data_IF_308905487981
#
_entry.id   IF_308905487981
#
_cell.length_a   1.000
_cell.length_b   1.000
_cell.length_c   1.000
_cell.angle_alpha   90.00
_cell.angle_beta   90.00
_cell.angle_gamma   90.00
#
_symmetry.space_group_name_H-M   'P 1'
#
loop_
_entity.id
_entity.type
_entity.pdbx_description
1 polymer ?
#
# COMPACT_ATOMS: atom_id res chain seq x y z
N UNK A 1 -12.95 44.29 10.82
CA UNK A 1 -13.93 43.99 11.74
C UNK A 1 -15.51 43.83 10.50
N UNK A 2 -15.55 42.14 10.67
CA UNK A 2 -17.08 41.92 9.94
C UNK A 2 -18.24 42.73 9.54
N UNK A 3 -18.44 42.29 7.98
CA UNK A 3 -19.32 41.39 7.98
C UNK A 3 -20.68 41.77 7.65
N UNK A 4 -21.62 41.78 6.85
CA UNK A 4 -22.71 41.74 6.58
C UNK A 4 -23.58 42.11 4.51
N UNK A 5 -23.38 41.23 4.17
CA UNK A 5 -24.41 40.02 3.69
C UNK A 5 -25.80 40.78 3.45
N UNK A 6 -25.95 40.33 2.02
CA UNK A 6 -27.33 40.23 1.28
C UNK A 6 -27.06 39.42 -0.02
N UNK A 7 -27.77 37.96 -0.57
CA UNK A 7 -27.96 37.61 -1.00
C UNK A 7 -29.47 38.26 -2.06
N UNK A 8 -28.67 37.35 -3.27
CA UNK A 8 -29.94 37.25 -4.53
C UNK A 8 -30.02 36.14 -4.69
N UNK A 9 -31.64 36.57 -4.94
CA UNK A 9 -33.00 35.69 -4.80
C UNK A 9 -32.63 34.75 -6.71
N UNK A 10 -32.94 33.90 -7.03
CA UNK A 10 -32.55 32.84 -8.05
C UNK A 10 -33.95 32.18 -8.20
N UNK A 11 -34.86 32.18 -9.17
CA UNK A 11 -36.04 31.39 -9.60
C UNK A 11 -36.07 30.25 -9.74
N UNK A 12 -37.70 29.89 -9.17
CA UNK A 12 -38.05 28.18 -9.13
C UNK A 12 -38.08 27.75 -10.48
N UNK A 13 -38.00 26.44 -10.50
CA UNK A 13 -38.53 25.72 -11.36
C UNK A 13 -39.13 24.07 -11.08
N UNK A 14 -39.98 23.76 -11.74
CA UNK A 14 -40.82 22.57 -10.86
C UNK A 14 -40.02 21.35 -11.50
N UNK A 15 -40.08 20.16 -10.24
CA UNK A 15 -40.27 18.85 -10.49
C UNK A 15 -39.76 17.90 -11.43
N UNK A 16 -38.53 17.29 -11.16
CA UNK A 16 -38.48 15.67 -11.31
C UNK A 16 -37.49 15.47 -10.77
N UNK A 17 -37.97 14.39 -10.29
CA UNK A 17 -37.25 13.43 -8.87
C UNK A 17 -35.98 12.84 -9.61
N UNK A 18 -34.99 12.72 -9.41
CA UNK A 18 -34.28 11.53 -9.64
C UNK A 18 -33.02 11.56 -8.08
N UNK A 19 -33.93 11.05 -7.53
CA UNK A 19 -32.77 10.48 -6.56
C UNK A 19 -32.05 9.10 -7.20
N UNK A 20 -30.97 10.05 -7.52
CA UNK A 20 -30.20 8.61 -8.11
C UNK A 20 -29.08 8.55 -6.62
N UNK A 21 -29.66 6.89 -6.26
CA UNK A 21 -28.93 6.06 -5.19
C UNK A 21 -27.33 6.58 -5.71
N UNK A 22 -26.71 7.26 -4.60
CA UNK A 22 -25.19 6.76 -4.71
C UNK A 22 -25.26 5.33 -3.69
N UNK A 23 -25.76 4.50 -4.89
CA UNK A 23 -24.83 3.05 -4.31
C UNK A 23 -23.07 3.11 -3.81
N UNK A 24 -23.00 3.24 -2.49
CA UNK A 24 -22.46 3.01 -1.87
C UNK A 24 -21.16 1.63 -2.52
N UNK A 25 -21.01 2.09 -3.38
CA UNK A 25 -19.78 0.89 -3.87
C UNK A 25 -18.46 0.57 -2.42
N UNK A 26 -18.98 0.67 -1.28
CA UNK A 26 -18.02 -0.43 -0.40
C UNK A 26 -18.14 -2.37 -0.57
N UNK A 27 -16.99 -2.76 -1.48
CA UNK A 27 -17.49 -3.71 -1.83
C UNK A 27 -16.19 -4.28 -2.37
N UNK A 28 -15.27 -3.83 -3.10
CA UNK A 28 -13.77 -4.01 -3.38
C UNK A 28 -13.04 -2.80 -2.85
N UNK A 29 -12.08 -3.10 -2.25
CA UNK A 29 -10.91 -2.07 -2.25
C UNK A 29 -10.04 -1.81 -3.21
N UNK A 30 -9.37 -0.56 -3.39
CA UNK A 30 -8.50 -0.55 -5.05
C UNK A 30 -7.72 -1.99 -5.36
N UNK A 31 -7.60 -2.13 -6.30
CA UNK A 31 -7.50 -3.23 -7.17
C UNK A 31 -5.56 -3.33 -6.62
N UNK A 32 -5.09 -4.31 -6.01
CA UNK A 32 -3.66 -4.60 -6.01
C UNK A 32 -3.08 -4.75 -7.20
N UNK A 33 -2.45 -3.19 -7.47
CA UNK A 33 -1.96 -3.12 -8.37
C UNK A 33 -0.24 -3.29 -8.06
N UNK A 34 0.62 -3.68 -8.86
CA UNK A 34 2.27 -3.57 -8.97
C UNK A 34 2.51 -2.55 -7.74
N UNK A 35 2.38 -0.86 -8.46
CA UNK A 35 2.89 0.27 -8.26
C UNK A 35 2.17 0.09 -6.33
N UNK A 36 1.20 -0.06 -6.42
CA UNK A 36 0.61 -0.10 -5.02
C UNK A 36 1.35 -1.16 -4.04
N UNK A 37 1.71 -2.35 -4.58
CA UNK A 37 2.74 -3.42 -3.89
C UNK A 37 3.80 -3.08 -3.54
N UNK A 38 4.99 -1.91 -4.59
CA UNK A 38 5.60 -1.58 -4.44
C UNK A 38 5.72 -0.98 -3.05
N UNK A 39 4.38 0.34 -2.99
CA UNK A 39 4.17 1.82 -2.46
C UNK A 39 4.60 0.82 -0.44
N UNK A 40 3.29 -0.27 -0.55
CA UNK A 40 3.19 -1.24 1.11
C UNK A 40 4.58 -1.67 1.02
N UNK A 41 5.13 -2.56 0.29
CA UNK A 41 6.45 -3.02 0.77
C UNK A 41 7.41 -2.04 1.42
N UNK A 42 7.70 -0.97 0.55
CA UNK A 42 8.25 0.22 0.79
C UNK A 42 8.46 0.84 2.24
N UNK A 43 6.80 0.82 2.34
CA UNK A 43 6.52 1.29 3.44
C UNK A 43 6.78 0.44 4.81
N UNK A 44 6.38 -0.82 4.84
CA UNK A 44 6.57 -1.80 6.23
C UNK A 44 8.16 -1.71 5.80
N UNK A 45 9.29 -1.44 5.74
CA UNK A 45 10.43 -1.71 5.35
C UNK A 45 10.91 -0.39 6.01
N UNK A 46 10.72 0.89 5.61
CA UNK A 46 10.57 2.47 6.42
C UNK A 46 10.10 2.38 7.65
N UNK A 47 9.64 1.60 8.12
CA UNK A 47 8.77 1.50 8.97
C UNK A 47 9.92 0.53 9.84
N UNK A 48 10.49 -0.03 9.84
CA UNK A 48 11.71 -1.08 10.84
C UNK A 48 12.76 -0.27 11.14
N UNK A 49 12.60 -0.26 12.49
CA UNK A 49 14.10 0.98 13.18
C UNK A 49 15.15 0.97 13.03
N UNK A 50 15.69 -0.45 12.37
CA UNK A 50 17.36 -0.72 11.55
C UNK A 50 17.27 -0.39 10.26
N UNK A 51 16.16 0.53 9.48
CA UNK A 51 16.07 0.41 7.99
C UNK A 51 16.07 2.18 8.27
N UNK A 52 17.15 3.02 7.05
CA UNK A 52 17.46 4.19 6.87
C UNK A 52 15.95 4.88 5.97
N UNK A 53 15.14 4.61 5.96
CA UNK A 53 14.07 5.18 4.92
C UNK A 53 14.80 6.39 4.14
N UNK A 54 15.37 6.91 4.36
CA UNK A 54 16.05 8.03 2.71
C UNK A 54 17.51 7.40 2.04
N UNK A 55 17.83 5.75 2.52
CA UNK A 55 18.65 5.13 1.76
C UNK A 55 17.54 3.95 1.16
N UNK A 56 16.90 3.70 1.68
CA UNK A 56 16.39 2.37 1.30
C UNK A 56 15.28 2.62 -0.65
N UNK A 57 16.27 1.42 -0.98
CA UNK A 57 15.62 1.71 -2.80
C UNK A 57 15.17 0.41 -3.21
N UNK A 58 13.99 0.30 -4.03
CA UNK A 58 13.97 -1.27 -4.50
C UNK A 58 15.68 -2.39 -4.67
N UNK A 59 16.36 -1.54 -4.90
CA UNK A 59 17.65 -2.19 -5.10
C UNK A 59 18.67 -2.85 -4.21
N UNK A 60 17.92 -2.22 -3.19
CA UNK A 60 19.00 -2.19 -1.91
C UNK A 60 18.83 -3.50 -1.41
N UNK A 61 20.14 -3.89 -1.27
CA UNK A 61 20.50 -5.25 -0.61
C UNK A 61 20.24 -5.68 1.18
N UNK A 62 18.99 -5.61 1.51
CA UNK A 62 18.52 -5.48 2.94
C UNK A 62 19.45 -6.26 4.09
N UNK A 63 20.00 -7.63 3.83
CA UNK A 63 21.24 -8.02 4.77
C UNK A 63 22.65 -7.07 4.86
N UNK A 64 23.13 -6.83 3.34
CA UNK A 64 24.53 -6.00 3.04
C UNK A 64 24.26 -4.71 3.57
N UNK A 65 23.46 -3.91 3.19
CA UNK A 65 23.30 -2.62 3.46
C UNK A 65 22.88 -2.49 4.96
N UNK A 66 21.89 -2.71 5.35
CA UNK A 66 21.10 -2.43 6.47
C UNK A 66 21.06 -3.33 7.77
N UNK A 67 22.66 -4.23 7.63
CA UNK A 67 22.82 -4.76 8.27
C UNK A 67 21.65 -6.21 8.96
N UNK A 68 20.55 -6.46 8.45
CA UNK A 68 19.87 -7.19 8.98
C UNK A 68 20.45 -8.55 9.18
N UNK A 69 19.83 -9.07 9.96
CA UNK A 69 19.96 -10.22 10.85
C UNK A 69 18.94 -11.27 9.78
N UNK A 70 19.20 -12.84 10.59
CA UNK A 70 18.23 -13.55 10.05
C UNK A 70 16.92 -13.48 10.91
N UNK A 71 16.95 -13.41 11.86
CA UNK A 71 15.79 -12.37 12.84
C UNK A 71 14.80 -11.86 12.80
N UNK A 72 15.68 -10.59 12.14
CA UNK A 72 14.96 -9.36 11.51
C UNK A 72 14.53 -9.67 10.50
N UNK A 73 14.84 -10.61 9.37
CA UNK A 73 14.25 -10.88 8.27
C UNK A 73 13.05 -11.71 8.50
N UNK A 74 12.75 -12.46 9.45
CA UNK A 74 11.53 -13.16 10.40
C UNK A 74 10.19 -12.00 10.49
N UNK A 75 10.73 -11.26 11.01
CA UNK A 75 9.76 -10.22 11.59
C UNK A 75 9.36 -9.26 10.34
N UNK A 76 10.45 -8.98 9.51
CA UNK A 76 10.07 -8.46 8.17
C UNK A 76 9.23 -9.62 7.18
N UNK A 77 8.96 -10.43 7.37
CA UNK A 77 8.33 -11.58 6.63
C UNK A 77 6.84 -11.84 7.33
N UNK A 78 6.96 -11.94 8.52
CA UNK A 78 5.47 -11.82 8.96
C UNK A 78 5.02 -10.83 9.02
N UNK A 79 5.14 -9.28 9.12
CA UNK A 79 4.91 -8.19 8.67
C UNK A 79 4.53 -8.46 6.82
N UNK A 80 4.81 -8.89 6.31
CA UNK A 80 4.54 -8.82 4.70
C UNK A 80 3.42 -9.68 4.77
N UNK A 81 3.04 -11.32 5.42
CA UNK A 81 2.40 -12.13 5.55
C UNK A 81 0.84 -11.67 5.72
N UNK A 82 1.31 -10.34 7.24
CA UNK A 82 0.15 -10.29 7.85
C UNK A 82 -0.94 -8.65 6.88
N UNK A 83 0.13 -7.91 5.81
CA UNK A 83 -0.17 -7.15 5.35
C UNK A 83 -1.03 -7.52 3.91
N UNK A 84 -0.41 -8.45 3.57
CA UNK A 84 -0.88 -8.94 2.00
C UNK A 84 -2.21 -10.04 2.36
N UNK A 85 -1.98 -10.74 3.65
CA UNK A 85 -2.69 -11.74 3.96
C UNK A 85 -2.22 -13.39 3.26
N UNK A 86 -1.34 -13.68 3.26
CA UNK A 86 -0.47 -14.97 2.31
C UNK A 86 0.41 -15.46 3.40
N UNK A 87 1.09 -16.72 3.13
CA UNK A 87 2.02 -17.40 3.78
C UNK A 87 3.24 -17.42 3.01
N UNK A 88 4.44 -17.02 3.44
CA UNK A 88 5.69 -17.27 2.80
C UNK A 88 6.46 -18.12 3.52
N UNK A 89 6.75 -19.63 3.12
CA UNK A 89 7.87 -20.60 3.16
C UNK A 89 9.29 -20.02 3.70
N UNK A 90 9.80 -20.76 4.82
CA UNK A 90 11.00 -19.76 5.26
C UNK A 90 11.94 -20.12 3.97
N UNK A 91 12.13 -21.47 2.91
CA UNK A 91 12.72 -21.37 2.12
C UNK A 91 12.75 -20.52 1.08
N UNK A 92 11.61 -19.60 1.04
CA UNK A 92 11.37 -18.55 -0.09
C UNK A 92 12.20 -17.50 0.38
N UNK A 93 11.48 -17.32 1.65
CA UNK A 93 11.80 -16.36 2.52
C UNK A 93 13.52 -15.95 2.44
N UNK A 94 14.55 -17.08 2.37
CA UNK A 94 15.90 -16.96 2.32
C UNK A 94 16.52 -16.53 1.13
N UNK A 95 15.46 -16.41 0.25
CA UNK A 95 16.16 -16.04 -1.12
C UNK A 95 15.57 -14.55 -1.30
N UNK A 96 14.92 -13.73 -0.55
CA UNK A 96 14.84 -12.21 -0.22
C UNK A 96 16.29 -11.61 -0.65
N UNK A 97 16.72 -11.18 -0.98
CA UNK A 97 17.61 -10.27 -0.76
C UNK A 97 17.58 -8.71 -0.98
N UNK A 98 16.58 -8.35 -2.24
CA UNK A 98 15.91 -6.90 -2.29
C UNK A 98 14.75 -6.73 -2.07
N UNK A 99 14.31 -5.90 -1.66
CA UNK A 99 12.64 -5.37 -1.91
C UNK A 99 12.01 -5.98 -3.07
N UNK A 100 12.75 -5.83 -3.93
CA UNK A 100 12.32 -5.53 -5.48
C UNK A 100 11.91 -7.35 -5.73
N UNK A 101 12.90 -8.56 -4.75
CA UNK A 101 12.19 -9.94 -4.63
C UNK A 101 11.02 -10.05 -3.99
N UNK A 102 10.40 -8.93 -3.11
CA UNK A 102 9.21 -9.42 -2.34
C UNK A 102 8.24 -8.91 -3.18
N UNK A 103 8.64 -7.72 -3.48
CA UNK A 103 7.28 -7.24 -4.77
C UNK A 103 7.02 -8.40 -5.90
N UNK A 104 7.74 -8.94 -6.49
CA UNK A 104 7.52 -9.66 -7.59
C UNK A 104 7.20 -11.19 -6.85
N UNK A 105 7.70 -11.48 -5.99
CA UNK A 105 7.27 -12.89 -5.39
C UNK A 105 5.77 -12.39 -5.21
N UNK A 106 4.97 -11.29 -4.57
CA UNK A 106 3.99 -10.58 -3.88
C UNK A 106 3.01 -10.77 -5.43
N UNK A 107 3.06 -9.96 -6.14
CA UNK A 107 2.69 -9.87 -7.91
C UNK A 107 2.22 -11.50 -8.63
N UNK A 108 3.41 -12.05 -7.85
CA UNK A 108 3.45 -13.85 -8.51
C UNK A 108 2.44 -14.64 -8.39
N UNK A 109 2.06 -14.66 -6.53
CA UNK A 109 1.13 -15.00 -5.62
C UNK A 109 -0.26 -14.45 -6.10
N UNK A 110 -0.63 -13.20 -6.69
CA UNK A 110 -1.88 -12.73 -6.76
C UNK A 110 -2.14 -12.34 -8.40
N UNK A 111 -1.45 -12.88 -9.34
CA UNK A 111 -1.32 -13.01 -10.54
C UNK A 111 -1.34 -11.54 -11.11
N UNK A 112 -0.99 -10.99 -10.40
CA UNK A 112 -0.91 -8.83 -11.20
C UNK A 112 0.37 -9.11 -11.91
N UNK A 113 0.25 -9.17 -13.11
CA UNK A 113 1.45 -8.97 -14.47
C UNK A 113 0.96 -7.42 -14.36
N UNK A 114 2.13 -7.04 -14.80
CA UNK A 114 2.50 -5.25 -15.61
C UNK A 114 1.29 -5.06 -16.57
#
# INVERSE_FOLDING_TARGET
MLTHRTFRQINTGPFSKFLVNPCRRFGHGPPLTKPMIEDRVLLILRLYDKIDAEKLNLKSELKREFGLDSLDMVEVVMAMEEEFVFEIPDSDAQRFITPLDIVQYICDKHDIYD
#
